data_IF_176196733151
#
_entry.id   IF_176196733151
#
_cell.length_a   1.000
_cell.length_b   1.000
_cell.length_c   1.000
_cell.angle_alpha   90.00
_cell.angle_beta   90.00
_cell.angle_gamma   90.00
#
_symmetry.space_group_name_H-M   'P 1'
#
loop_
_entity.id
_entity.type
_entity.pdbx_description
1 polymer ?
#
# COMPACT_ATOMS: atom_id res chain seq x y z
N UNK A 1 18.90 15.16 -4.24
CA UNK A 1 17.39 13.91 -4.31
C UNK A 1 17.37 12.22 -4.06
N UNK A 2 17.98 11.75 -4.68
CA UNK A 2 18.47 10.10 -4.16
C UNK A 2 19.21 10.14 -2.40
N UNK A 3 19.71 10.95 -1.90
CA UNK A 3 20.10 10.59 -0.70
C UNK A 3 19.09 10.98 0.22
N UNK A 4 18.24 11.89 -0.40
CA UNK A 4 16.72 12.33 0.26
C UNK A 4 15.44 11.50 0.62
N UNK A 5 15.76 9.94 -0.43
CA UNK A 5 14.87 9.57 -0.13
C UNK A 5 15.02 7.75 0.27
N UNK A 6 14.51 7.04 0.54
CA UNK A 6 14.85 5.62 1.40
C UNK A 6 15.04 4.92 0.15
N UNK A 7 15.50 3.96 0.30
CA UNK A 7 16.47 2.95 -1.04
C UNK A 7 14.82 1.76 -0.80
N UNK A 8 14.11 1.77 0.03
CA UNK A 8 12.71 0.92 0.05
C UNK A 8 11.83 2.11 -0.72
N UNK A 9 11.48 3.23 -0.82
CA UNK A 9 11.03 4.18 -1.50
C UNK A 9 10.54 3.91 -2.97
N UNK A 10 12.62 4.63 -2.77
CA UNK A 10 12.75 4.55 -4.00
C UNK A 10 12.38 2.36 -5.30
N UNK A 11 12.59 1.38 -4.56
CA UNK A 11 12.34 0.07 -5.14
C UNK A 11 10.60 0.61 -5.46
N UNK A 12 9.88 1.00 -4.62
CA UNK A 12 8.41 1.04 -4.79
C UNK A 12 8.19 2.14 -5.87
N UNK A 13 8.80 2.93 -6.20
CA UNK A 13 8.28 3.99 -6.92
C UNK A 13 9.21 3.56 -8.46
N UNK A 14 9.85 2.82 -8.44
CA UNK A 14 10.66 2.02 -10.16
C UNK A 14 9.57 1.59 -10.82
N UNK A 15 8.48 1.19 -10.31
CA UNK A 15 7.59 0.24 -10.91
C UNK A 15 6.73 1.46 -11.54
N UNK A 16 5.87 2.40 -10.94
CA UNK A 16 5.20 3.54 -11.62
C UNK A 16 5.75 4.46 -12.55
N UNK A 17 7.17 4.92 -12.26
CA UNK A 17 8.00 5.76 -13.01
C UNK A 17 8.33 4.86 -14.48
N UNK A 18 8.77 3.81 -14.51
CA UNK A 18 8.50 2.83 -15.53
C UNK A 18 6.95 2.83 -16.34
N UNK A 19 5.79 2.86 -15.70
CA UNK A 19 4.50 2.99 -16.45
C UNK A 19 4.64 4.17 -17.06
N UNK A 20 5.17 5.43 -16.05
CA UNK A 20 4.91 6.76 -16.26
C UNK A 20 6.08 7.11 -17.66
N UNK A 21 7.04 6.66 -17.91
CA UNK A 21 7.70 6.92 -18.52
C UNK A 21 7.24 5.61 -20.15
N UNK A 22 7.28 4.77 -20.18
CA UNK A 22 6.26 4.35 -21.02
C UNK A 22 4.95 5.26 -21.82
N UNK A 23 4.43 5.54 -21.01
CA UNK A 23 3.03 6.14 -21.52
C UNK A 23 3.88 7.71 -21.76
N UNK A 24 4.46 8.58 -21.29
CA UNK A 24 4.86 9.82 -22.05
C UNK A 24 5.40 9.30 -22.99
N UNK A 25 6.54 8.35 -23.37
CA UNK A 25 6.68 8.55 -24.85
C UNK A 25 6.08 8.03 -25.73
N UNK A 26 4.46 7.27 -25.41
CA UNK A 26 4.04 6.83 -26.31
C UNK A 26 3.12 8.06 -26.86
N UNK A 27 2.55 9.36 -25.83
CA UNK A 27 1.99 10.06 -26.44
C UNK A 27 2.70 11.56 -26.68
N UNK A 28 3.96 11.41 -26.36
CA UNK A 28 5.32 12.38 -26.69
C UNK A 28 5.17 13.65 -26.04
N UNK A 29 5.01 13.53 -24.69
CA UNK A 29 4.80 14.14 -23.49
C UNK A 29 6.31 14.54 -23.09
N UNK A 30 6.40 15.37 -22.29
CA UNK A 30 7.65 15.61 -21.82
C UNK A 30 7.32 14.89 -19.97
N UNK A 31 8.32 14.39 -19.71
CA UNK A 31 8.62 13.68 -18.84
C UNK A 31 8.65 14.34 -17.06
N UNK A 32 9.09 15.68 -17.46
CA UNK A 32 9.45 16.49 -16.68
C UNK A 32 8.70 17.48 -16.19
N UNK A 33 8.20 18.33 -17.40
CA UNK A 33 6.95 19.20 -17.56
C UNK A 33 5.67 18.24 -17.67
N UNK A 34 5.14 18.02 -16.14
CA UNK A 34 4.22 17.31 -16.09
C UNK A 34 3.03 18.47 -16.05
N UNK A 35 2.42 18.81 -17.10
CA UNK A 35 0.93 19.42 -16.97
C UNK A 35 0.18 18.57 -16.51
N UNK A 36 -0.65 19.03 -15.39
CA UNK A 36 -1.69 18.71 -14.47
C UNK A 36 -3.05 17.57 -15.37
N UNK A 37 -3.16 18.00 -16.62
CA UNK A 37 -4.24 17.19 -17.51
C UNK A 37 -3.30 16.19 -17.81
N UNK A 38 -1.99 15.95 -18.17
CA UNK A 38 -1.51 14.89 -18.54
C UNK A 38 -1.05 13.42 -17.57
N UNK A 39 -1.17 14.02 -16.20
CA UNK A 39 -0.97 13.34 -15.30
C UNK A 39 -2.26 12.89 -14.78
N UNK A 40 -3.75 13.11 -15.13
CA UNK A 40 -4.62 13.33 -14.71
C UNK A 40 -5.14 12.14 -15.97
N UNK A 41 -4.91 12.40 -17.15
CA UNK A 41 -5.19 11.21 -18.01
C UNK A 41 -4.05 10.24 -18.12
N UNK A 42 -3.19 10.23 -17.27
CA UNK A 42 -2.35 8.49 -17.26
C UNK A 42 -2.93 7.72 -15.81
N UNK A 43 -3.23 8.88 -14.89
CA UNK A 43 -4.06 8.03 -13.82
C UNK A 43 -5.21 7.41 -14.11
N UNK A 44 -5.64 7.88 -15.01
CA UNK A 44 -7.23 7.14 -15.72
C UNK A 44 -6.86 6.27 -16.64
N UNK A 45 -6.03 6.30 -17.36
CA UNK A 45 -5.34 4.91 -18.11
C UNK A 45 -4.86 3.81 -17.33
N UNK A 46 -3.99 4.07 -16.15
CA UNK A 46 -4.13 3.16 -14.49
C UNK A 46 -5.47 2.88 -14.35
N UNK A 47 -6.03 3.72 -13.91
CA UNK A 47 -7.64 3.30 -13.40
C UNK A 47 -8.46 2.53 -14.27
N UNK A 48 -8.48 2.51 -15.43
CA UNK A 48 -9.15 2.00 -16.75
C UNK A 48 -7.89 0.52 -16.65
N UNK A 49 -6.79 0.39 -16.16
CA UNK A 49 -5.85 -0.93 -16.25
C UNK A 49 -6.41 -2.16 -14.72
N UNK A 50 -7.69 -0.74 -14.25
CA UNK A 50 -7.83 -1.52 -12.86
C UNK A 50 -6.80 -1.42 -11.81
N UNK A 51 -6.21 -0.91 -11.63
CA UNK A 51 -5.52 -0.11 -10.59
C UNK A 51 -5.70 0.10 -9.34
N UNK A 52 -5.50 -0.33 -8.03
CA UNK A 52 -5.88 0.17 -6.72
C UNK A 52 -5.60 1.63 -6.42
N UNK A 53 -6.14 2.18 -5.57
CA UNK A 53 -5.81 3.46 -4.98
C UNK A 53 -4.61 3.25 -4.47
N UNK A 54 -3.96 2.34 -3.96
CA UNK A 54 -2.54 2.80 -3.47
C UNK A 54 -1.80 2.61 -4.30
N UNK A 55 -1.75 2.35 -5.40
CA UNK A 55 -1.02 2.01 -6.84
C UNK A 55 -1.05 3.60 -7.04
N UNK A 56 -2.16 3.99 -7.50
CA UNK A 56 -2.25 5.20 -8.27
C UNK A 56 -1.38 6.29 -7.08
N UNK A 57 -2.44 6.38 -5.81
CA UNK A 57 -1.22 7.47 -5.08
C UNK A 57 0.24 7.62 -5.38
N UNK A 58 1.04 5.98 -5.14
CA UNK A 58 1.86 6.16 -5.46
C UNK A 58 2.88 6.26 -6.48
N UNK A 59 2.12 6.26 -7.64
CA UNK A 59 2.16 6.57 -9.15
C UNK A 59 2.29 8.21 -8.65
N UNK A 60 0.94 8.82 -8.11
CA UNK A 60 1.25 10.47 -8.35
C UNK A 60 2.41 10.68 -7.63
N UNK A 61 2.66 10.12 -6.72
CA UNK A 61 3.77 10.24 -5.27
C UNK A 61 4.86 10.41 -6.19
N UNK A 62 5.32 9.83 -7.25
CA UNK A 62 6.52 8.98 -7.97
C UNK A 62 6.78 9.83 -8.93
N UNK A 63 5.88 10.76 -9.44
CA UNK A 63 5.58 11.52 -10.44
C UNK A 63 6.00 13.06 -10.17
N UNK A 64 5.21 13.57 -8.71
CA UNK A 64 5.80 14.47 -8.34
C UNK A 64 6.94 14.95 -7.40
N UNK A 65 7.66 13.67 -7.45
CA UNK A 65 9.47 13.16 -7.27
C UNK A 65 10.30 14.20 -8.03
N UNK A 66 9.93 13.23 -9.93
CA UNK A 66 10.42 14.02 -10.39
C UNK A 66 10.38 15.00 -11.86
N UNK A 67 9.03 15.83 -11.31
CA UNK A 67 8.49 16.75 -11.78
C UNK A 67 9.36 18.15 -11.43
N UNK A 68 9.07 19.22 -12.07
CA UNK A 68 9.62 20.05 -11.68
C UNK A 68 8.60 21.19 -11.09
N UNK A 69 7.27 20.60 -11.63
CA UNK A 69 6.12 21.31 -10.80
C UNK A 69 5.64 20.71 -10.09
N UNK A 70 5.18 21.26 -9.20
CA UNK A 70 4.18 21.33 -7.54
C UNK A 70 3.04 20.22 -7.70
N UNK A 71 3.51 19.01 -8.56
CA UNK A 71 2.20 18.15 -9.07
C UNK A 71 1.16 17.92 -7.72
N UNK A 72 2.11 18.09 -7.04
CA UNK A 72 1.01 17.47 -5.02
C UNK A 72 0.17 18.87 -5.01
N UNK A 73 0.71 19.93 -5.08
CA UNK A 73 -0.29 21.18 -5.17
C UNK A 73 -1.45 21.40 -5.98
N UNK A 74 -1.49 21.12 -6.81
CA UNK A 74 -2.70 20.72 -8.04
C UNK A 74 -3.82 20.49 -7.35
N UNK A 75 -4.68 21.31 -7.34
CA UNK A 75 -6.10 21.34 -6.94
C UNK A 75 -6.81 20.19 -7.36
N UNK A 76 -6.28 19.83 -9.29
CA UNK A 76 -7.06 18.82 -10.04
C UNK A 76 -7.04 17.70 -9.90
N UNK A 77 -5.93 17.03 -9.51
CA UNK A 77 -5.19 15.72 -9.08
C UNK A 77 -5.22 15.87 -7.85
N UNK A 78 -5.51 16.55 -7.11
CA UNK A 78 -6.31 16.24 -5.87
C UNK A 78 -7.66 16.13 -5.84
N UNK A 79 -8.51 16.75 -6.71
CA UNK A 79 -9.53 16.45 -6.80
C UNK A 79 -10.20 15.49 -6.91
N UNK A 80 -9.47 14.55 -8.32
CA UNK A 80 -9.54 13.40 -9.29
C UNK A 80 -9.31 12.47 -7.92
N UNK A 81 -8.01 12.52 -7.20
CA UNK A 81 -7.61 11.30 -6.50
C UNK A 81 -8.99 10.96 -5.17
N UNK A 82 -9.51 12.70 -4.95
CA UNK A 82 -10.79 12.27 -3.82
C UNK A 82 -11.72 11.56 -4.90
N UNK A 83 -12.08 11.40 -5.81
CA UNK A 83 -13.05 11.06 -7.23
C UNK A 83 -13.24 9.38 -6.63
N UNK A 84 -11.55 9.24 -7.20
CA UNK A 84 -11.49 7.57 -7.35
C UNK A 84 -11.61 7.51 -5.38
N UNK A 85 -10.54 7.75 -4.87
CA UNK A 85 -11.15 7.30 -3.38
C UNK A 85 -12.64 7.05 -3.36
N UNK A 86 -13.48 8.07 -3.76
CA UNK A 86 -14.77 7.76 -3.75
C UNK A 86 -16.03 6.46 -4.48
N UNK A 87 -15.16 6.10 -5.58
CA UNK A 87 -15.33 5.20 -6.20
C UNK A 87 -15.15 3.60 -6.12
N UNK A 88 -13.79 3.86 -5.45
CA UNK A 88 -13.33 2.69 -4.80
C UNK A 88 -12.52 3.14 -3.74
N UNK A 89 -13.20 2.83 -2.44
CA UNK A 89 -12.57 2.76 -1.33
C UNK A 89 -11.55 2.00 -0.88
N UNK A 90 -10.57 2.37 -0.42
CA UNK A 90 -9.42 1.37 -0.04
C UNK A 90 -10.15 0.37 0.71
N UNK A 91 -10.60 -1.51 0.35
CA UNK A 91 -11.13 -1.57 1.58
C UNK A 91 -9.66 -2.52 2.41
N UNK A 92 -10.25 -2.59 4.16
CA UNK A 92 -9.69 -3.05 4.76
C UNK A 92 -9.35 -4.18 4.65
N UNK A 93 -8.23 -4.99 4.58
CA UNK A 93 -7.33 -5.91 4.65
C UNK A 93 -7.88 -6.70 5.05
N UNK A 94 -8.49 -6.75 6.34
CA UNK A 94 -9.15 -7.52 7.24
C UNK A 94 -10.35 -7.31 7.26
N UNK A 95 -11.89 -7.73 6.91
CA UNK A 95 -13.42 -8.00 7.31
C UNK A 95 -13.43 -8.27 8.54
N UNK A 96 -12.64 -9.01 9.74
CA UNK A 96 -13.10 -9.59 11.10
C UNK A 96 -11.41 -9.66 11.40
N UNK A 97 -11.52 -8.85 12.86
CA UNK A 97 -10.44 -9.22 13.71
C UNK A 97 -10.61 -10.67 14.00
N UNK A 98 -9.64 -11.74 14.82
CA UNK A 98 -9.33 -12.61 15.02
C UNK A 98 -9.72 -12.29 16.71
N UNK A 99 -10.68 -13.82 17.09
CA UNK A 99 -11.21 -13.73 18.25
C UNK A 99 -10.29 -14.19 19.11
N UNK A 100 -9.74 -13.25 20.01
CA UNK A 100 -8.59 -13.10 21.03
C UNK A 100 -8.96 -13.90 22.46
N UNK A 101 -10.33 -15.09 22.38
CA UNK A 101 -10.85 -15.56 24.09
C UNK A 101 -9.97 -16.42 23.94
N UNK A 102 -9.80 -17.59 22.95
CA UNK A 102 -8.70 -18.68 22.84
C UNK A 102 -7.30 -18.70 24.00
N UNK A 103 -6.73 -17.23 22.97
CA UNK A 103 -5.36 -16.95 23.59
C UNK A 103 -5.78 -16.13 25.08
N UNK A 104 -6.59 -15.71 25.36
CA UNK A 104 -6.55 -14.88 26.93
C UNK A 104 -6.69 -16.22 27.72
N UNK A 105 -8.03 -17.01 27.12
CA UNK A 105 -8.45 -18.23 28.22
C UNK A 105 -7.24 -19.03 28.23
N UNK A 106 -6.17 -19.56 27.59
CA UNK A 106 -4.56 -20.31 27.34
C UNK A 106 -4.09 -19.17 28.45
N UNK A 107 -3.37 -17.98 28.76
CA UNK A 107 -2.56 -17.13 29.41
C UNK A 107 -2.97 -16.99 30.70
N UNK A 108 -4.52 -17.28 31.00
CA UNK A 108 -5.15 -17.23 32.47
C UNK A 108 -4.73 -18.71 32.78
N UNK A 109 -4.33 -19.71 31.99
CA UNK A 109 -4.46 -20.91 32.67
C UNK A 109 -2.68 -21.50 33.20
N UNK A 110 -1.92 -20.35 32.59
CA UNK A 110 -0.18 -20.10 33.09
C UNK A 110 0.07 -20.00 34.18
N UNK A 111 -0.68 -19.58 34.81
CA UNK A 111 -0.27 -19.13 36.31
C UNK A 111 0.27 -20.09 37.29
N UNK A 112 1.26 -19.98 38.43
CA UNK A 112 1.94 -18.45 38.23
C UNK A 112 3.04 -18.28 36.85
N UNK A 113 3.21 -17.22 36.58
CA UNK A 113 4.19 -17.03 35.58
C UNK A 113 5.84 -16.68 35.86
N UNK A 114 5.89 -17.66 37.09
CA UNK A 114 7.59 -16.82 37.62
C UNK A 114 8.19 -17.88 36.60
N UNK A 115 7.73 -18.82 35.87
CA UNK A 115 8.51 -20.28 35.30
C UNK A 115 8.93 -20.12 33.56
N UNK A 116 8.09 -19.33 33.28
CA UNK A 116 7.88 -19.19 32.15
C UNK A 116 8.92 -18.12 30.94
N UNK A 117 10.05 -18.85 30.54
CA UNK A 117 10.47 -18.07 29.42
C UNK A 117 9.49 -17.69 28.48
N UNK A 118 9.76 -16.96 28.28
CA UNK A 118 8.75 -15.82 27.03
C UNK A 118 9.02 -16.75 25.73
N UNK A 119 10.27 -17.50 25.36
CA UNK A 119 10.68 -17.66 24.35
C UNK A 119 9.59 -18.84 23.87
N UNK A 120 9.42 -20.19 25.10
CA UNK A 120 8.83 -21.05 25.32
C UNK A 120 7.51 -20.87 24.83
N UNK A 121 6.55 -19.80 25.51
CA UNK A 121 5.14 -19.18 25.08
C UNK A 121 4.97 -18.74 23.63
N UNK A 122 5.96 -18.36 23.15
CA UNK A 122 5.49 -17.77 21.86
C UNK A 122 6.11 -18.52 20.70
N UNK A 123 6.76 -19.64 20.99
CA UNK A 123 6.98 -21.03 19.84
C UNK A 123 5.99 -21.86 19.89
N UNK A 124 4.89 -21.85 20.62
CA UNK A 124 4.03 -22.89 20.73
C UNK A 124 2.64 -22.29 20.43
N UNK A 125 2.77 -20.71 20.56
CA UNK A 125 1.66 -20.15 19.86
C UNK A 125 1.59 -20.09 18.10
N UNK A 126 2.90 -19.71 17.60
CA UNK A 126 2.88 -19.73 16.59
C UNK A 126 2.61 -21.09 15.98
N UNK A 127 3.09 -22.14 16.59
CA UNK A 127 2.89 -23.75 16.42
C UNK A 127 1.02 -23.62 16.19
N UNK A 128 0.53 -23.27 16.85
CA UNK A 128 -1.33 -23.57 17.21
C UNK A 128 -1.55 -22.77 16.34
N UNK A 129 -1.07 -21.59 15.55
CA UNK A 129 -2.16 -20.94 14.75
C UNK A 129 -2.08 -21.21 13.54
N UNK A 130 -0.82 -22.19 12.98
CA UNK A 130 -0.53 -22.82 11.85
C UNK A 130 -1.77 -24.07 11.84
N UNK A 131 -2.32 -24.69 12.79
CA UNK A 131 -3.39 -26.05 12.84
C UNK A 131 -4.93 -25.08 12.62
N UNK A 132 -4.75 -23.83 12.86
CA UNK A 132 -6.44 -23.25 13.01
C UNK A 132 -6.43 -22.87 11.44
N UNK A 133 -5.11 -22.19 10.98
CA UNK A 133 -5.36 -21.66 9.15
C UNK A 133 -6.08 -23.10 8.79
N UNK A 134 -5.68 -24.22 8.79
CA UNK A 134 -6.18 -25.47 8.41
C UNK A 134 -7.58 -25.54 8.32
N UNK A 135 -8.31 -25.40 9.97
CA UNK A 135 -9.94 -25.69 9.83
C UNK A 135 -10.28 -24.80 9.43
N UNK A 136 -9.90 -23.30 8.83
CA UNK A 136 -10.93 -22.12 8.90
C UNK A 136 -11.65 -22.31 7.15
N UNK A 137 -10.70 -23.59 6.41
CA UNK A 137 -11.23 -23.64 4.39
C UNK A 137 -11.91 -25.07 4.57
N UNK A 138 -12.92 -25.35 4.99
CA UNK A 138 -13.79 -26.04 5.01
C UNK A 138 -15.04 -25.93 5.73
#
# INVERSE_FOLDING_TARGET
MVNSVTNSTLKQYNCSLKHWWDYVHKNNLDIHDTNSSGVITFLTFQLHMRASYSTLNTARSAISLISVSNTNRDGLITRFMKGVYKQKPTTLRYTTTWDVTPVLNYLNKLYPLKGLKLKDATEKIFSKRHVQDLFSLT
#
